data_IF_392259621726
#
_entry.id   IF_392259621726
#
_cell.length_a   1.000
_cell.length_b   1.000
_cell.length_c   1.000
_cell.angle_alpha   90.00
_cell.angle_beta   90.00
_cell.angle_gamma   90.00
#
_symmetry.space_group_name_H-M   'P 1'
#
loop_
_entity.id
_entity.type
_entity.pdbx_description
1 polymer ?
2 non-polymer ?
3 non-polymer ?
4 water ?
#
# COMPACT_ATOMS: atom_id res chain seq x y z
N UNK A 8 -13.58 23.74 0.98
CA UNK A 8 -12.62 24.03 2.07
C UNK A 8 -11.22 24.21 1.54
N UNK A 9 -11.09 24.71 0.31
CA UNK A 9 -9.76 24.83 -0.32
C UNK A 9 -8.76 25.47 0.64
N UNK A 10 -9.05 26.68 1.12
CA UNK A 10 -8.10 27.42 1.97
C UNK A 10 -7.51 26.50 3.05
N UNK A 11 -8.37 25.92 3.86
CA UNK A 11 -7.86 25.08 4.95
C UNK A 11 -7.05 23.92 4.39
N UNK A 12 -7.51 23.31 3.28
CA UNK A 12 -6.82 22.13 2.77
C UNK A 12 -5.52 22.53 2.08
N UNK A 13 -5.54 23.65 1.35
CA UNK A 13 -4.31 24.15 0.75
C UNK A 13 -3.28 24.51 1.82
N UNK A 14 -3.71 25.11 2.94
CA UNK A 14 -2.78 25.37 4.03
C UNK A 14 -2.18 24.07 4.54
N UNK A 15 -2.99 23.01 4.64
CA UNK A 15 -2.49 21.74 5.14
C UNK A 15 -1.45 21.17 4.19
N UNK A 16 -1.78 21.09 2.90
CA UNK A 16 -0.80 20.64 1.91
C UNK A 16 0.48 21.48 1.99
N UNK A 17 0.35 22.79 2.24
CA UNK A 17 1.56 23.64 2.35
C UNK A 17 2.36 23.30 3.60
N UNK A 18 1.67 22.94 4.69
CA UNK A 18 2.36 22.46 5.89
C UNK A 18 3.10 21.16 5.64
N UNK A 19 2.48 20.22 4.92
CA UNK A 19 3.11 18.94 4.65
C UNK A 19 4.40 19.11 3.88
N UNK A 20 4.40 19.97 2.85
CA UNK A 20 5.61 20.24 2.09
C UNK A 20 6.77 20.67 2.96
N UNK A 21 6.48 21.20 4.17
CA UNK A 21 7.53 21.74 5.03
C UNK A 21 8.44 20.66 5.60
N UNK A 22 7.97 19.41 5.69
CA UNK A 22 8.83 18.33 6.16
C UNK A 22 9.46 17.55 5.01
N UNK A 23 9.59 18.18 3.84
CA UNK A 23 10.08 17.48 2.64
C UNK A 23 11.56 17.15 2.76
N UNK A 24 12.34 17.94 3.48
CA UNK A 24 13.73 17.56 3.68
C UNK A 24 13.90 16.49 4.75
N UNK A 25 12.91 16.35 5.64
CA UNK A 25 12.93 15.30 6.65
C UNK A 25 12.64 13.94 6.04
N UNK A 26 11.59 13.85 5.20
CA UNK A 26 11.27 12.58 4.57
C UNK A 26 12.37 12.15 3.61
N UNK A 27 13.05 13.11 2.98
CA UNK A 27 14.12 12.76 2.05
C UNK A 27 15.36 12.24 2.80
N UNK A 28 15.94 13.05 3.69
CA UNK A 28 17.19 12.64 4.31
C UNK A 28 17.00 11.41 5.21
N UNK A 29 15.80 11.19 5.73
CA UNK A 29 15.55 10.01 6.55
C UNK A 29 15.50 8.74 5.68
N UNK A 30 14.82 8.82 4.52
CA UNK A 30 14.92 7.79 3.51
C UNK A 30 16.27 7.81 2.78
N UNK A 31 17.06 8.86 2.95
CA UNK A 31 18.37 8.88 2.33
C UNK A 31 19.34 7.90 2.95
N UNK A 32 19.11 7.54 4.22
CA UNK A 32 19.92 6.51 4.85
C UNK A 32 19.27 5.14 4.80
N UNK A 33 17.94 5.09 4.71
CA UNK A 33 17.27 3.85 4.35
C UNK A 33 17.92 3.24 3.12
N UNK A 34 18.21 4.08 2.12
CA UNK A 34 18.86 3.69 0.87
C UNK A 34 20.15 2.91 1.10
N UNK A 35 21.17 3.56 1.65
CA UNK A 35 22.47 2.92 1.81
C UNK A 35 22.46 1.68 2.69
N UNK A 36 21.44 1.53 3.53
CA UNK A 36 21.29 0.30 4.30
C UNK A 36 20.66 -0.79 3.44
N UNK A 37 19.65 -0.43 2.65
CA UNK A 37 19.00 -1.38 1.77
C UNK A 37 19.96 -1.87 0.68
N UNK A 38 20.79 -0.98 0.14
CA UNK A 38 21.80 -1.45 -0.81
C UNK A 38 22.78 -2.39 -0.14
N UNK A 39 23.10 -2.16 1.13
CA UNK A 39 24.03 -3.03 1.82
C UNK A 39 23.43 -4.40 2.10
N UNK A 40 22.15 -4.42 2.50
CA UNK A 40 21.46 -5.69 2.64
C UNK A 40 21.39 -6.42 1.30
N UNK A 41 21.12 -5.66 0.22
CA UNK A 41 21.00 -6.27 -1.09
C UNK A 41 22.31 -6.92 -1.54
N UNK A 42 23.45 -6.32 -1.18
CA UNK A 42 24.75 -6.86 -1.60
C UNK A 42 24.99 -8.24 -1.02
N UNK A 43 24.95 -8.36 0.31
CA UNK A 43 25.26 -9.63 0.93
C UNK A 43 24.11 -10.64 0.80
N UNK A 44 22.89 -10.18 0.57
CA UNK A 44 21.81 -11.10 0.23
C UNK A 44 22.11 -11.82 -1.09
N UNK A 45 22.61 -11.07 -2.08
CA UNK A 45 22.98 -11.68 -3.35
C UNK A 45 24.15 -12.66 -3.23
N UNK A 46 24.68 -12.87 -2.03
CA UNK A 46 25.76 -13.84 -1.82
C UNK A 46 25.24 -15.18 -1.32
N UNK A 47 23.95 -15.28 -1.01
CA UNK A 47 23.33 -16.51 -0.56
C UNK A 47 22.62 -17.18 -1.72
N UNK A 48 22.82 -18.51 -1.84
CA UNK A 48 22.26 -19.26 -2.96
C UNK A 48 20.77 -19.03 -3.12
N UNK A 49 20.03 -19.03 -2.02
CA UNK A 49 18.59 -18.90 -2.10
C UNK A 49 18.17 -17.49 -2.48
N UNK A 50 18.96 -16.48 -2.13
CA UNK A 50 18.55 -15.10 -2.38
C UNK A 50 19.39 -14.42 -3.46
N UNK A 51 20.11 -15.18 -4.27
CA UNK A 51 20.72 -14.59 -5.45
C UNK A 51 19.65 -14.05 -6.37
N UNK A 52 20.01 -13.04 -7.14
CA UNK A 52 19.00 -12.43 -7.99
C UNK A 52 17.86 -11.77 -7.26
N UNK A 53 17.97 -11.62 -5.95
CA UNK A 53 17.08 -10.70 -5.26
C UNK A 53 17.41 -9.29 -5.72
N UNK A 54 16.41 -8.42 -5.69
CA UNK A 54 16.58 -7.05 -6.15
C UNK A 54 15.48 -6.19 -5.58
N UNK A 55 15.53 -4.91 -5.93
CA UNK A 55 14.58 -3.94 -5.42
C UNK A 55 13.40 -3.78 -6.37
N UNK A 56 12.19 -3.93 -5.85
CA UNK A 56 10.98 -3.75 -6.64
C UNK A 56 10.73 -2.28 -7.03
N UNK A 66 7.23 4.01 -0.90
CA UNK A 66 8.37 3.88 0.00
C UNK A 66 8.04 4.46 1.39
N UNK A 67 7.38 5.62 1.46
CA UNK A 67 7.03 6.23 2.74
C UNK A 67 5.54 5.99 3.03
N UNK A 68 5.26 5.31 4.15
CA UNK A 68 3.90 4.92 4.52
C UNK A 68 3.21 6.01 5.36
N UNK A 69 3.90 6.49 6.37
CA UNK A 69 3.43 7.57 7.23
C UNK A 69 4.68 8.19 7.82
N UNK A 70 4.86 9.53 7.80
CA UNK A 70 6.09 10.18 8.25
C UNK A 70 7.13 9.31 8.97
N UNK A 71 8.25 8.99 8.30
CA UNK A 71 9.36 8.20 8.91
C UNK A 71 9.09 6.69 8.84
N UNK A 72 7.89 6.29 8.43
CA UNK A 72 7.60 4.84 8.25
C UNK A 72 7.94 4.46 6.81
N UNK A 73 9.09 3.82 6.59
CA UNK A 73 9.48 3.52 5.22
C UNK A 73 9.33 2.05 4.89
N UNK A 74 8.96 1.78 3.65
CA UNK A 74 8.70 0.43 3.18
C UNK A 74 9.50 0.14 1.92
N UNK A 75 10.32 -0.91 1.97
CA UNK A 75 11.10 -1.40 0.84
C UNK A 75 10.71 -2.86 0.57
N UNK A 76 10.54 -3.22 -0.69
CA UNK A 76 10.19 -4.59 -1.07
C UNK A 76 11.34 -5.22 -1.85
N UNK A 77 11.83 -6.34 -1.34
CA UNK A 77 12.87 -7.10 -2.01
C UNK A 77 12.20 -8.15 -2.90
N UNK A 78 12.37 -8.02 -4.20
CA UNK A 78 11.79 -9.00 -5.12
C UNK A 78 12.78 -10.12 -5.40
N UNK A 79 12.24 -11.32 -5.60
CA UNK A 79 13.07 -12.47 -5.86
C UNK A 79 12.46 -13.24 -7.02
N UNK A 80 13.27 -13.54 -8.03
CA UNK A 80 12.77 -14.25 -9.21
C UNK A 80 12.79 -15.75 -8.94
N UNK A 81 11.62 -16.36 -8.84
CA UNK A 81 11.52 -17.82 -8.72
C UNK A 81 11.18 -18.41 -10.08
N UNK A 82 11.48 -19.71 -10.32
CA UNK A 82 11.04 -20.33 -11.57
C UNK A 82 9.54 -20.43 -11.65
N UNK A 83 9.07 -21.10 -12.71
CA UNK A 83 7.64 -21.28 -12.96
C UNK A 83 6.90 -21.66 -11.69
N UNK A 84 5.78 -20.99 -11.46
CA UNK A 84 5.10 -21.06 -10.17
C UNK A 84 3.71 -21.63 -10.38
N UNK A 85 3.23 -22.34 -9.36
CA UNK A 85 1.89 -22.91 -9.32
C UNK A 85 1.20 -22.45 -8.05
N UNK A 86 -0.02 -21.95 -8.17
CA UNK A 86 -0.74 -21.41 -7.04
C UNK A 86 -1.97 -22.24 -6.72
N UNK A 87 -2.18 -22.53 -5.45
CA UNK A 87 -3.43 -23.11 -4.95
C UNK A 87 -4.05 -22.16 -3.92
N UNK A 88 -5.18 -21.57 -4.27
CA UNK A 88 -5.87 -20.64 -3.39
C UNK A 88 -6.16 -21.28 -2.04
N UNK A 89 -5.76 -20.61 -0.97
CA UNK A 89 -5.98 -21.12 0.38
C UNK A 89 -7.43 -20.91 0.76
N UNK A 90 -8.19 -22.00 0.81
CA UNK A 90 -9.63 -22.03 1.15
C UNK A 90 -10.35 -21.16 0.12
N UNK A 91 -11.20 -20.23 0.53
CA UNK A 91 -11.84 -19.25 -0.36
C UNK A 91 -11.43 -17.83 0.03
N UNK A 92 -10.15 -17.70 0.39
CA UNK A 92 -9.55 -16.37 0.66
C UNK A 92 -8.89 -16.01 -0.65
N UNK A 93 -9.49 -15.11 -1.42
CA UNK A 93 -9.00 -14.87 -2.81
C UNK A 93 -7.57 -14.34 -2.86
N UNK A 94 -6.98 -13.96 -1.72
CA UNK A 94 -5.65 -13.33 -1.75
C UNK A 94 -4.56 -14.27 -1.24
N UNK A 95 -4.92 -15.33 -0.52
CA UNK A 95 -3.88 -16.12 0.11
C UNK A 95 -3.71 -17.46 -0.60
N UNK A 96 -2.45 -17.87 -0.79
CA UNK A 96 -2.13 -19.00 -1.66
C UNK A 96 -1.03 -19.86 -1.06
N UNK A 97 -1.01 -21.12 -1.49
CA UNK A 97 0.17 -21.96 -1.38
C UNK A 97 0.98 -21.86 -2.66
N UNK A 98 2.27 -22.18 -2.56
CA UNK A 98 3.21 -21.94 -3.64
C UNK A 98 3.94 -23.24 -3.93
N UNK A 99 3.90 -23.67 -5.19
CA UNK A 99 4.70 -24.80 -5.65
C UNK A 99 5.12 -24.54 -7.10
N UNK A 100 6.11 -25.29 -7.55
CA UNK A 100 6.73 -25.05 -8.86
C UNK A 100 6.10 -25.90 -9.98
N UNK A 108 18.24 -23.91 -6.05
CA UNK A 108 18.66 -23.87 -4.64
C UNK A 108 17.49 -23.68 -3.67
N UNK A 109 16.38 -23.15 -4.18
CA UNK A 109 15.20 -22.86 -3.37
C UNK A 109 14.61 -24.10 -2.69
N UNK A 110 15.09 -25.28 -3.09
CA UNK A 110 14.56 -26.54 -2.57
C UNK A 110 14.57 -26.61 -1.05
N UNK A 111 15.44 -25.84 -0.39
CA UNK A 111 15.61 -25.96 1.05
C UNK A 111 14.41 -25.46 1.86
N UNK A 112 13.50 -24.70 1.24
CA UNK A 112 12.34 -24.15 1.95
C UNK A 112 11.08 -24.96 1.74
N UNK A 113 11.19 -26.22 1.34
CA UNK A 113 10.03 -26.99 0.94
C UNK A 113 9.41 -27.68 2.16
N UNK A 114 8.08 -27.80 2.14
CA UNK A 114 7.31 -28.60 3.10
C UNK A 114 6.47 -29.56 2.24
N UNK A 115 7.10 -30.63 1.77
CA UNK A 115 6.48 -31.48 0.78
C UNK A 115 6.59 -30.88 -0.61
N UNK A 116 5.47 -30.51 -1.22
CA UNK A 116 5.52 -29.87 -2.53
C UNK A 116 5.31 -28.37 -2.45
N UNK A 117 4.91 -27.84 -1.28
CA UNK A 117 4.68 -26.40 -1.16
C UNK A 117 5.95 -25.74 -0.65
N UNK A 118 6.09 -24.46 -0.97
CA UNK A 118 7.23 -23.65 -0.56
C UNK A 118 6.85 -22.92 0.72
N UNK A 119 7.63 -23.12 1.77
CA UNK A 119 7.24 -22.65 3.09
C UNK A 119 7.53 -21.15 3.21
N UNK A 120 6.46 -20.36 3.22
CA UNK A 120 6.58 -18.93 3.50
C UNK A 120 7.25 -18.68 4.84
N UNK A 121 6.69 -19.30 5.90
CA UNK A 121 7.23 -19.13 7.25
C UNK A 121 8.71 -19.50 7.32
N UNK A 122 9.12 -20.55 6.60
CA UNK A 122 10.54 -20.97 6.65
C UNK A 122 11.41 -20.06 5.78
N UNK A 123 10.95 -19.68 4.60
CA UNK A 123 11.74 -18.75 3.78
C UNK A 123 11.86 -17.39 4.45
N UNK A 124 10.74 -16.83 4.90
CA UNK A 124 10.80 -15.61 5.68
C UNK A 124 11.81 -15.71 6.82
N UNK A 125 12.03 -16.92 7.33
CA UNK A 125 12.89 -17.07 8.50
C UNK A 125 14.36 -16.94 8.13
N UNK A 126 14.76 -17.38 6.94
CA UNK A 126 16.18 -17.29 6.61
C UNK A 126 16.54 -15.88 6.17
N UNK A 127 15.66 -15.26 5.39
CA UNK A 127 15.69 -13.83 5.13
C UNK A 127 16.05 -13.05 6.39
N UNK A 128 15.22 -13.22 7.43
CA UNK A 128 15.40 -12.52 8.69
C UNK A 128 16.82 -12.68 9.21
N UNK A 129 17.32 -13.92 9.22
CA UNK A 129 18.58 -14.22 9.89
C UNK A 129 19.78 -13.73 9.08
N UNK A 130 19.63 -13.61 7.76
CA UNK A 130 20.72 -13.06 6.98
C UNK A 130 20.85 -11.56 7.24
N UNK A 131 19.72 -10.88 7.45
CA UNK A 131 19.76 -9.45 7.77
C UNK A 131 20.26 -9.21 9.20
N UNK A 132 20.00 -10.16 10.11
CA UNK A 132 20.48 -10.03 11.48
C UNK A 132 22.01 -9.92 11.52
N UNK A 133 22.70 -10.87 10.89
CA UNK A 133 24.17 -10.83 10.91
C UNK A 133 24.74 -9.70 10.07
N UNK A 134 23.91 -9.04 9.27
CA UNK A 134 24.40 -7.90 8.51
C UNK A 134 24.33 -6.61 9.32
N UNK A 135 23.39 -6.51 10.26
CA UNK A 135 23.35 -5.37 11.16
C UNK A 135 24.44 -5.51 12.22
N UNK A 142 24.11 2.55 13.32
CA UNK A 142 23.24 2.38 14.49
C UNK A 142 21.86 1.88 14.07
N UNK A 143 21.74 0.59 13.77
CA UNK A 143 20.51 -0.04 13.30
C UNK A 143 20.17 -1.22 14.21
N UNK A 144 18.88 -1.54 14.33
CA UNK A 144 18.41 -2.65 15.16
C UNK A 144 17.16 -3.27 14.54
N UNK A 145 16.76 -4.42 15.08
CA UNK A 145 15.72 -5.26 14.50
C UNK A 145 14.36 -5.12 15.21
N UNK A 146 13.43 -6.00 14.85
CA UNK A 146 12.09 -6.10 15.43
C UNK A 146 11.21 -7.13 14.69
N UNK A 153 4.60 -9.59 7.12
CA UNK A 153 5.49 -10.03 6.05
C UNK A 153 6.75 -9.21 6.13
N UNK A 154 6.72 -8.28 7.07
CA UNK A 154 7.74 -7.25 7.18
C UNK A 154 8.75 -7.63 8.26
N UNK A 155 10.04 -7.48 7.93
CA UNK A 155 11.12 -7.41 8.89
C UNK A 155 11.42 -5.93 9.11
N UNK A 156 11.50 -5.51 10.36
CA UNK A 156 11.58 -4.08 10.66
C UNK A 156 12.96 -3.73 11.19
N UNK A 157 13.58 -2.74 10.57
CA UNK A 157 14.80 -2.10 11.05
C UNK A 157 14.45 -0.79 11.72
N UNK A 158 15.40 -0.28 12.51
CA UNK A 158 15.29 1.01 13.19
C UNK A 158 16.64 1.71 13.05
N UNK A 159 16.75 2.61 12.07
CA UNK A 159 17.99 3.34 11.82
C UNK A 159 18.04 4.56 12.71
N UNK A 160 19.02 4.61 13.61
CA UNK A 160 19.25 5.75 14.49
C UNK A 160 17.96 6.20 15.18
N UNK A 161 17.17 5.21 15.62
CA UNK A 161 16.07 5.43 16.55
C UNK A 161 14.86 6.11 15.90
N UNK A 162 15.09 7.16 15.09
CA UNK A 162 14.00 7.89 14.46
C UNK A 162 13.33 7.07 13.37
N UNK A 163 14.13 6.44 12.52
CA UNK A 163 13.70 5.97 11.20
C UNK A 163 13.40 4.49 11.27
N UNK A 164 12.16 4.13 10.94
CA UNK A 164 11.71 2.75 10.88
C UNK A 164 11.60 2.31 9.43
N UNK A 165 12.11 1.10 9.13
CA UNK A 165 12.06 0.56 7.78
C UNK A 165 11.39 -0.81 7.79
N UNK A 166 10.41 -0.97 6.90
CA UNK A 166 9.79 -2.26 6.62
C UNK A 166 10.43 -2.87 5.38
N UNK A 167 10.96 -4.08 5.52
CA UNK A 167 11.63 -4.80 4.45
C UNK A 167 10.83 -6.06 4.18
N UNK A 168 10.18 -6.12 3.03
CA UNK A 168 9.22 -7.17 2.72
C UNK A 168 9.76 -8.01 1.58
N UNK A 169 9.86 -9.32 1.79
CA UNK A 169 10.32 -10.21 0.75
C UNK A 169 9.17 -10.51 -0.22
N UNK A 170 9.44 -10.39 -1.52
CA UNK A 170 8.42 -10.57 -2.55
C UNK A 170 8.91 -11.59 -3.57
N UNK A 171 8.24 -12.74 -3.65
CA UNK A 171 8.41 -13.64 -4.78
C UNK A 171 7.78 -13.03 -6.02
N UNK A 172 8.49 -13.13 -7.15
CA UNK A 172 8.02 -12.57 -8.41
C UNK A 172 7.54 -13.67 -9.34
N UNK A 173 6.33 -13.52 -9.86
CA UNK A 173 5.79 -14.46 -10.83
C UNK A 173 5.43 -13.73 -12.11
N UNK A 174 5.97 -14.20 -13.22
CA UNK A 174 5.63 -13.71 -14.55
C UNK A 174 4.46 -14.47 -15.17
N UNK A 175 3.78 -15.33 -14.41
CA UNK A 175 2.58 -15.99 -14.91
C UNK A 175 1.43 -14.98 -14.99
N UNK A 176 0.37 -15.36 -15.71
CA UNK A 176 -0.85 -14.57 -15.69
C UNK A 176 -1.35 -14.42 -14.25
N UNK A 177 -2.04 -13.32 -13.99
CA UNK A 177 -2.54 -13.04 -12.66
C UNK A 177 -3.56 -14.10 -12.24
N UNK A 178 -3.70 -14.36 -10.94
CA UNK A 178 -4.59 -15.42 -10.50
C UNK A 178 -6.05 -15.07 -10.73
N UNK A 179 -6.87 -16.12 -10.76
CA UNK A 179 -8.28 -15.98 -11.11
C UNK A 179 -9.00 -14.95 -10.24
N UNK A 180 -8.57 -14.78 -8.98
CA UNK A 180 -9.28 -13.87 -8.09
C UNK A 180 -9.10 -12.41 -8.48
N UNK A 181 -8.20 -12.10 -9.41
CA UNK A 181 -8.01 -10.73 -9.85
C UNK A 181 -8.78 -10.41 -11.12
N UNK A 182 -9.52 -11.36 -11.68
CA UNK A 182 -10.15 -11.16 -12.98
C UNK A 182 -11.06 -9.95 -13.01
N UNK A 183 -11.83 -9.75 -11.94
CA UNK A 183 -12.75 -8.63 -11.80
C UNK A 183 -12.13 -7.45 -11.04
N UNK A 184 -10.87 -7.56 -10.63
CA UNK A 184 -10.19 -6.44 -10.01
C UNK A 184 -9.70 -5.43 -11.05
N UNK A 185 -8.99 -4.41 -10.56
CA UNK A 185 -8.35 -3.39 -11.38
C UNK A 185 -9.33 -2.80 -12.39
N UNK A 186 -10.44 -2.26 -11.88
CA UNK A 186 -11.54 -1.78 -12.73
C UNK A 186 -11.24 -0.37 -13.24
N UNK A 187 -10.20 -0.28 -14.09
CA UNK A 187 -9.71 1.00 -14.55
C UNK A 187 -10.16 1.33 -15.98
N UNK A 188 -10.96 0.47 -16.63
CA UNK A 188 -11.28 0.62 -18.05
C UNK A 188 -11.82 2.01 -18.37
N UNK A 189 -12.79 2.50 -17.59
CA UNK A 189 -13.39 3.80 -17.90
C UNK A 189 -12.51 4.96 -17.51
N UNK A 190 -11.45 4.72 -16.73
CA UNK A 190 -10.61 5.79 -16.20
C UNK A 190 -9.28 5.82 -16.94
N UNK A 191 -8.34 4.96 -16.58
CA UNK A 191 -7.23 4.66 -17.48
C UNK A 191 -7.83 3.83 -18.60
N UNK A 192 -7.13 3.42 -19.62
CA UNK A 192 -8.02 2.77 -20.60
C UNK A 192 -8.15 1.24 -20.42
N UNK A 193 -9.00 0.62 -21.25
CA UNK A 193 -9.00 -0.84 -21.34
C UNK A 193 -7.63 -1.37 -21.79
N UNK A 194 -6.97 -0.67 -22.72
CA UNK A 194 -5.65 -1.12 -23.15
C UNK A 194 -4.62 -0.97 -22.05
N UNK A 195 -4.75 0.04 -21.18
CA UNK A 195 -3.79 0.17 -20.08
C UNK A 195 -3.96 -0.98 -19.10
N UNK A 196 -5.19 -1.39 -18.82
CA UNK A 196 -5.42 -2.56 -17.93
C UNK A 196 -4.72 -3.79 -18.52
N UNK A 197 -4.80 -3.97 -19.85
CA UNK A 197 -4.14 -5.12 -20.52
C UNK A 197 -2.62 -5.00 -20.38
N UNK A 198 -2.10 -3.79 -20.49
CA UNK A 198 -0.67 -3.63 -20.29
C UNK A 198 -0.28 -3.98 -18.85
N UNK A 199 -1.07 -3.46 -17.89
CA UNK A 199 -0.76 -3.67 -16.48
C UNK A 199 -0.81 -5.14 -16.11
N UNK A 200 -1.81 -5.87 -16.63
CA UNK A 200 -2.00 -7.26 -16.26
C UNK A 200 -1.05 -8.20 -16.99
N UNK A 201 -0.25 -7.70 -17.92
CA UNK A 201 0.84 -8.49 -18.48
C UNK A 201 2.09 -8.42 -17.62
N UNK A 202 2.15 -7.47 -16.70
CA UNK A 202 3.30 -7.33 -15.83
C UNK A 202 3.28 -8.42 -14.77
N UNK A 203 4.40 -8.67 -14.12
CA UNK A 203 4.43 -9.71 -13.07
C UNK A 203 3.55 -9.33 -11.89
N UNK A 204 3.32 -10.32 -11.02
CA UNK A 204 2.68 -10.06 -9.74
C UNK A 204 3.56 -10.68 -8.66
N UNK A 205 3.20 -10.40 -7.40
CA UNK A 205 4.08 -10.73 -6.30
C UNK A 205 3.33 -11.43 -5.19
N UNK A 206 4.06 -12.22 -4.43
CA UNK A 206 3.55 -12.87 -3.23
C UNK A 206 4.47 -12.51 -2.08
N UNK A 207 3.90 -11.94 -1.03
CA UNK A 207 4.67 -11.67 0.18
C UNK A 207 4.34 -12.77 1.17
N UNK A 208 5.28 -13.19 2.01
CA UNK A 208 4.96 -14.24 2.99
C UNK A 208 4.15 -13.69 4.15
N UNK A 209 2.89 -13.41 3.85
CA UNK A 209 1.94 -12.99 4.91
C UNK A 209 0.93 -14.13 5.00
N UNK A 210 0.90 -14.82 6.13
CA UNK A 210 0.05 -15.98 6.32
C UNK A 210 -1.27 -15.58 6.94
N UNK A 211 -2.36 -16.13 6.42
CA UNK A 211 -3.69 -15.94 6.98
C UNK A 211 -3.72 -16.28 8.46
N UNK A 219 0.85 -21.08 9.30
CA UNK A 219 0.61 -21.59 7.96
C UNK A 219 1.69 -21.12 6.98
N UNK A 220 1.90 -21.89 5.93
CA UNK A 220 2.94 -21.60 4.95
C UNK A 220 2.41 -20.80 3.76
N UNK A 221 1.45 -19.90 3.99
CA UNK A 221 0.70 -19.24 2.94
C UNK A 221 1.29 -17.86 2.59
N UNK A 222 1.12 -17.47 1.34
CA UNK A 222 1.60 -16.21 0.79
C UNK A 222 0.43 -15.38 0.29
N UNK A 223 0.62 -14.06 0.26
CA UNK A 223 -0.42 -13.11 -0.14
C UNK A 223 -0.03 -12.33 -1.39
N UNK A 224 -0.98 -12.12 -2.28
CA UNK A 224 -0.71 -11.38 -3.51
C UNK A 224 -0.31 -9.95 -3.21
N UNK A 225 0.57 -9.40 -4.03
CA UNK A 225 1.00 -8.01 -3.92
C UNK A 225 1.11 -7.39 -5.29
N UNK A 226 0.59 -6.17 -5.41
CA UNK A 226 0.61 -5.40 -6.65
C UNK A 226 1.10 -3.98 -6.35
N UNK A 227 1.88 -3.83 -5.29
CA UNK A 227 2.32 -2.50 -4.92
C UNK A 227 3.09 -1.84 -6.05
N UNK A 228 3.62 -2.62 -6.99
CA UNK A 228 4.24 -2.01 -8.16
C UNK A 228 3.19 -1.40 -9.08
N UNK A 229 2.04 -2.08 -9.24
CA UNK A 229 0.97 -1.49 -10.03
C UNK A 229 0.39 -0.28 -9.31
N UNK A 230 0.36 -0.31 -7.98
CA UNK A 230 -0.23 0.81 -7.28
C UNK A 230 0.58 2.08 -7.53
N UNK A 231 1.90 1.95 -7.62
CA UNK A 231 2.75 3.10 -7.89
C UNK A 231 2.54 3.63 -9.32
N UNK A 232 2.30 2.73 -10.28
CA UNK A 232 2.10 3.14 -11.68
C UNK A 232 0.80 3.93 -11.86
N UNK A 233 -0.29 3.48 -11.24
CA UNK A 233 -1.54 4.19 -11.44
C UNK A 233 -1.58 5.46 -10.61
N UNK A 234 -0.80 5.53 -9.53
CA UNK A 234 -0.68 6.77 -8.77
C UNK A 234 0.08 7.84 -9.55
N UNK A 235 1.23 7.47 -10.14
CA UNK A 235 2.04 8.39 -10.93
C UNK A 235 1.56 8.63 -12.35
N UNK A 236 0.72 7.77 -12.91
CA UNK A 236 0.22 7.94 -14.26
C UNK A 236 -1.30 7.87 -14.21
N UNK A 237 -1.89 8.90 -13.61
CA UNK A 237 -3.17 8.78 -12.95
C UNK A 237 -4.35 9.36 -13.72
N UNK A 238 -4.11 10.03 -14.87
CA UNK A 238 -5.17 10.75 -15.52
C UNK A 238 -5.83 9.96 -16.63
N UNK A 239 -7.07 10.34 -16.97
CA UNK A 239 -7.56 9.99 -18.29
C UNK A 239 -6.67 10.62 -19.35
N UNK A 240 -6.39 11.90 -19.24
CA UNK A 240 -5.43 12.49 -20.16
C UNK A 240 -4.03 11.95 -19.89
N UNK A 241 -3.40 11.40 -20.94
CA UNK A 241 -2.01 10.98 -20.81
C UNK A 241 -1.12 12.11 -20.31
N UNK A 242 -1.47 13.37 -20.57
CA UNK A 242 -0.65 14.49 -20.16
C UNK A 242 -1.18 15.15 -18.89
N UNK A 243 -2.00 14.43 -18.12
CA UNK A 243 -2.41 14.90 -16.80
C UNK A 243 -1.19 15.32 -16.00
N UNK A 244 -1.25 16.53 -15.41
CA UNK A 244 -0.21 17.09 -14.56
C UNK A 244 1.13 17.27 -15.27
N UNK A 245 1.18 17.29 -16.60
CA UNK A 245 2.42 17.63 -17.30
C UNK A 245 2.48 19.05 -17.83
N UNK A 246 1.42 19.83 -17.66
CA UNK A 246 1.36 21.19 -18.15
C UNK A 246 0.36 21.92 -17.27
N UNK A 247 0.46 23.25 -17.28
CA UNK A 247 -0.36 24.08 -16.42
C UNK A 247 -1.85 23.97 -16.71
N UNK A 248 -2.25 23.48 -17.90
CA UNK A 248 -3.66 23.37 -18.24
C UNK A 248 -4.30 22.10 -17.69
N UNK A 249 -3.49 21.18 -17.15
CA UNK A 249 -3.98 19.88 -16.69
C UNK A 249 -3.37 19.59 -15.33
N UNK A 250 -3.64 20.43 -14.32
CA UNK A 250 -3.20 20.19 -12.93
C UNK A 250 -4.39 19.61 -12.19
N UNK A 251 -4.47 18.28 -12.11
CA UNK A 251 -5.54 17.74 -11.29
C UNK A 251 -5.10 17.68 -9.82
N UNK A 252 -6.02 17.31 -8.94
CA UNK A 252 -5.77 17.31 -7.50
C UNK A 252 -5.87 15.91 -6.93
N UNK A 253 -5.71 14.89 -7.80
CA UNK A 253 -5.78 13.50 -7.35
C UNK A 253 -4.73 13.21 -6.28
N UNK A 254 -3.49 13.64 -6.50
CA UNK A 254 -2.46 13.31 -5.52
C UNK A 254 -2.64 14.10 -4.22
N UNK A 255 -3.11 15.35 -4.29
CA UNK A 255 -3.39 16.10 -3.06
C UNK A 255 -4.49 15.45 -2.24
N UNK A 256 -5.53 14.93 -2.90
CA UNK A 256 -6.60 14.32 -2.14
C UNK A 256 -6.12 13.12 -1.36
N UNK A 257 -5.22 12.32 -1.95
CA UNK A 257 -4.73 11.15 -1.23
C UNK A 257 -3.87 11.59 -0.05
N UNK A 258 -3.05 12.64 -0.24
CA UNK A 258 -2.25 13.16 0.86
C UNK A 258 -3.16 13.62 2.00
N UNK A 259 -4.15 14.45 1.68
CA UNK A 259 -5.12 14.89 2.68
C UNK A 259 -5.76 13.69 3.37
N UNK A 260 -6.09 12.64 2.61
CA UNK A 260 -6.73 11.50 3.23
C UNK A 260 -5.77 10.72 4.12
N UNK A 261 -4.52 10.50 3.65
CA UNK A 261 -3.47 9.91 4.51
C UNK A 261 -3.25 10.76 5.77
N UNK A 262 -3.27 12.08 5.63
CA UNK A 262 -3.00 12.96 6.77
C UNK A 262 -4.18 13.00 7.72
N UNK A 263 -5.40 12.94 7.17
CA UNK A 263 -6.60 12.89 8.00
C UNK A 263 -6.54 11.69 8.94
N UNK A 264 -6.18 10.53 8.40
CA UNK A 264 -6.10 9.33 9.21
C UNK A 264 -4.95 9.41 10.22
N UNK A 265 -3.79 9.93 9.79
CA UNK A 265 -2.67 10.04 10.71
C UNK A 265 -3.02 10.97 11.88
N UNK A 266 -3.66 12.10 11.58
CA UNK A 266 -4.04 13.04 12.64
C UNK A 266 -5.08 12.44 13.57
N UNK A 267 -6.11 11.78 13.02
CA UNK A 267 -7.11 11.18 13.88
C UNK A 267 -6.51 10.06 14.72
N UNK A 268 -5.59 9.30 14.13
CA UNK A 268 -4.97 8.23 14.89
C UNK A 268 -4.17 8.79 16.06
N UNK A 269 -3.48 9.91 15.83
CA UNK A 269 -2.77 10.59 16.91
C UNK A 269 -3.71 11.00 18.04
N UNK A 270 -4.82 11.65 17.69
CA UNK A 270 -5.74 12.19 18.69
C UNK A 270 -6.39 11.09 19.54
N UNK A 271 -6.70 9.94 18.94
CA UNK A 271 -7.29 8.81 19.67
C UNK A 271 -6.24 7.79 20.08
N UNK A 272 -5.09 8.28 20.56
CA UNK A 272 -4.01 7.47 21.14
C UNK A 272 -4.25 7.13 22.60
N UNK A 273 -5.24 7.74 23.26
CA UNK A 273 -5.58 7.42 24.64
C UNK A 273 -6.34 6.10 24.76
N UNK A 274 -7.31 5.85 23.90
CA UNK A 274 -8.09 4.62 23.95
C UNK A 274 -7.82 3.69 22.78
N UNK A 275 -6.96 4.09 21.83
CA UNK A 275 -6.35 3.19 20.84
C UNK A 275 -7.41 2.45 20.03
N UNK A 276 -8.45 3.15 19.63
CA UNK A 276 -9.51 2.50 18.88
C UNK A 276 -9.18 2.38 17.39
N UNK A 277 -8.18 3.11 16.93
CA UNK A 277 -7.91 3.25 15.51
C UNK A 277 -6.67 2.51 15.07
N UNK A 278 -6.10 1.67 15.93
CA UNK A 278 -4.81 1.06 15.66
C UNK A 278 -4.79 0.25 14.36
N UNK A 279 -5.92 -0.32 13.95
CA UNK A 279 -5.91 -1.26 12.83
C UNK A 279 -5.96 -0.59 11.46
N UNK A 280 -6.36 0.67 11.39
CA UNK A 280 -6.52 1.35 10.12
C UNK A 280 -5.18 1.90 9.68
N UNK A 281 -4.88 1.71 8.40
CA UNK A 281 -3.62 2.18 7.84
C UNK A 281 -3.89 2.99 6.60
N UNK A 282 -2.83 3.66 6.14
CA UNK A 282 -2.92 4.40 4.90
C UNK A 282 -3.22 3.48 3.71
N UNK A 283 -3.02 2.17 3.83
CA UNK A 283 -3.45 1.27 2.77
C UNK A 283 -4.97 1.22 2.65
N UNK A 284 -5.69 1.29 3.76
CA UNK A 284 -7.14 1.40 3.66
C UNK A 284 -7.50 2.70 2.94
N UNK A 285 -6.76 3.77 3.22
CA UNK A 285 -7.02 5.05 2.57
C UNK A 285 -6.64 5.00 1.09
N UNK A 286 -5.46 4.47 0.76
CA UNK A 286 -5.06 4.37 -0.64
C UNK A 286 -6.07 3.55 -1.44
N UNK A 287 -6.52 2.41 -0.88
CA UNK A 287 -7.45 1.55 -1.59
C UNK A 287 -8.76 2.26 -1.86
N UNK A 288 -9.32 2.95 -0.85
CA UNK A 288 -10.54 3.72 -1.07
C UNK A 288 -10.32 4.81 -2.11
N UNK A 289 -9.16 5.46 -2.09
CA UNK A 289 -8.88 6.49 -3.08
C UNK A 289 -8.89 5.91 -4.50
N UNK A 290 -8.39 4.68 -4.68
CA UNK A 290 -8.47 4.04 -6.00
C UNK A 290 -9.93 3.83 -6.44
N UNK A 291 -10.83 3.46 -5.51
CA UNK A 291 -12.23 3.28 -5.87
C UNK A 291 -12.85 4.60 -6.30
N UNK A 292 -12.51 5.67 -5.60
CA UNK A 292 -13.07 6.97 -5.95
C UNK A 292 -12.57 7.42 -7.33
N UNK A 293 -11.29 7.16 -7.63
CA UNK A 293 -10.76 7.41 -8.98
C UNK A 293 -11.55 6.65 -10.03
N UNK A 294 -11.89 5.39 -9.75
CA UNK A 294 -12.76 4.64 -10.66
C UNK A 294 -14.13 5.29 -10.76
N UNK A 295 -14.65 5.80 -9.65
CA UNK A 295 -15.96 6.43 -9.68
C UNK A 295 -15.94 7.77 -10.43
N UNK A 296 -14.88 8.54 -10.34
CA UNK A 296 -14.80 9.84 -11.01
C UNK A 296 -13.66 9.74 -12.02
N UNK A 297 -13.93 9.10 -13.18
CA UNK A 297 -12.84 8.78 -14.10
C UNK A 297 -12.29 9.96 -14.88
N UNK A 298 -12.97 11.11 -14.95
CA UNK A 298 -12.50 12.17 -15.83
C UNK A 298 -11.65 13.16 -15.04
N UNK A 299 -10.60 13.69 -15.73
CA UNK A 299 -9.73 14.67 -15.09
C UNK A 299 -10.53 15.91 -14.70
N UNK A 300 -11.57 16.23 -15.46
CA UNK A 300 -12.40 17.36 -15.10
C UNK A 300 -13.05 17.17 -13.73
N UNK A 301 -13.22 15.93 -13.27
CA UNK A 301 -13.74 15.70 -11.94
C UNK A 301 -12.67 15.82 -10.85
N UNK A 302 -11.44 16.14 -11.24
CA UNK A 302 -10.35 16.34 -10.30
C UNK A 302 -9.65 17.66 -10.53
N UNK A 303 -10.39 18.65 -11.02
CA UNK A 303 -9.82 19.96 -11.27
C UNK A 303 -9.27 20.55 -9.97
N UNK A 304 -8.09 21.16 -10.06
CA UNK A 304 -7.46 21.74 -8.87
C UNK A 304 -8.40 22.71 -8.16
N UNK A 305 -9.12 23.54 -8.92
CA UNK A 305 -10.02 24.52 -8.34
C UNK A 305 -11.07 23.90 -7.42
N UNK A 306 -11.29 22.60 -7.53
CA UNK A 306 -12.34 21.91 -6.82
C UNK A 306 -11.81 21.03 -5.70
N UNK A 307 -10.60 21.29 -5.23
CA UNK A 307 -9.96 20.48 -4.19
C UNK A 307 -10.92 20.20 -3.03
N UNK A 308 -11.66 21.21 -2.57
CA UNK A 308 -12.61 21.00 -1.49
C UNK A 308 -13.64 19.92 -1.76
N UNK A 309 -14.27 19.96 -2.95
CA UNK A 309 -15.31 18.98 -3.30
C UNK A 309 -14.72 17.62 -3.62
N UNK A 310 -13.53 17.60 -4.23
CA UNK A 310 -12.86 16.33 -4.52
C UNK A 310 -12.50 15.59 -3.22
N UNK A 311 -11.92 16.33 -2.27
CA UNK A 311 -11.64 15.77 -0.96
C UNK A 311 -12.92 15.24 -0.32
N UNK A 312 -14.01 16.02 -0.42
CA UNK A 312 -15.28 15.56 0.14
C UNK A 312 -15.71 14.21 -0.46
N UNK A 313 -15.55 14.03 -1.79
CA UNK A 313 -15.85 12.74 -2.43
C UNK A 313 -15.01 11.62 -1.82
N UNK A 314 -13.74 11.89 -1.56
CA UNK A 314 -12.89 10.87 -0.94
C UNK A 314 -13.35 10.52 0.46
N UNK A 315 -13.73 11.54 1.23
CA UNK A 315 -14.15 11.31 2.62
C UNK A 315 -15.51 10.62 2.68
N UNK A 316 -16.46 11.01 1.81
CA UNK A 316 -17.77 10.37 1.81
C UNK A 316 -17.68 8.90 1.41
N UNK A 317 -16.86 8.57 0.39
CA UNK A 317 -16.74 7.16 0.00
C UNK A 317 -16.00 6.36 1.05
N UNK A 318 -14.98 6.94 1.67
CA UNK A 318 -14.35 6.24 2.78
C UNK A 318 -15.36 5.99 3.89
N UNK A 319 -16.21 6.97 4.17
CA UNK A 319 -17.25 6.82 5.18
C UNK A 319 -18.19 5.67 4.83
N UNK A 320 -18.66 5.61 3.57
CA UNK A 320 -19.53 4.51 3.17
C UNK A 320 -18.86 3.16 3.43
N UNK A 321 -17.55 3.05 3.15
CA UNK A 321 -16.83 1.81 3.42
C UNK A 321 -16.89 1.43 4.90
N UNK A 322 -16.53 2.37 5.78
CA UNK A 322 -16.60 2.09 7.22
C UNK A 322 -18.01 1.68 7.63
N UNK A 323 -19.03 2.38 7.15
CA UNK A 323 -20.39 2.17 7.62
C UNK A 323 -21.02 0.88 7.07
N UNK A 324 -20.55 0.41 5.92
CA UNK A 324 -21.02 -0.85 5.36
C UNK A 324 -20.04 -1.99 5.61
N UNK A 325 -19.00 -1.75 6.42
CA UNK A 325 -17.96 -2.74 6.70
C UNK A 325 -17.51 -3.45 5.42
N UNK A 326 -17.25 -2.65 4.39
CA UNK A 326 -16.84 -3.18 3.10
C UNK A 326 -15.84 -2.24 2.45
N UNK A 327 -14.59 -2.68 2.33
CA UNK A 327 -13.61 -2.00 1.51
C UNK A 327 -12.92 -3.07 0.68
N UNK A 328 -13.25 -3.13 -0.60
CA UNK A 328 -12.72 -4.14 -1.49
C UNK A 328 -11.28 -3.81 -1.88
N UNK A 329 -10.40 -4.78 -1.71
CA UNK A 329 -9.10 -4.74 -2.37
C UNK A 329 -9.29 -4.40 -3.84
N UNK A 330 -8.49 -3.46 -4.33
CA UNK A 330 -8.65 -2.92 -5.67
C UNK A 330 -8.39 -3.97 -6.73
N UNK A 331 -7.52 -4.93 -6.43
CA UNK A 331 -7.15 -6.01 -7.36
C UNK A 331 -7.91 -7.31 -7.08
N UNK A 332 -8.30 -7.54 -5.83
CA UNK A 332 -9.03 -8.75 -5.44
C UNK A 332 -10.36 -8.31 -4.82
N UNK A 333 -11.44 -8.24 -5.59
CA UNK A 333 -12.68 -7.67 -5.05
C UNK A 333 -13.33 -8.49 -3.95
N UNK A 334 -13.16 -9.81 -3.94
CA UNK A 334 -13.78 -10.62 -2.89
C UNK A 334 -12.93 -10.69 -1.63
N UNK A 335 -11.93 -9.84 -1.52
CA UNK A 335 -11.07 -9.73 -0.36
C UNK A 335 -11.43 -8.40 0.30
N UNK A 336 -12.17 -8.49 1.40
CA UNK A 336 -12.72 -7.32 2.11
C UNK A 336 -11.76 -6.94 3.24
N UNK A 337 -11.01 -5.85 3.02
CA UNK A 337 -10.13 -5.34 4.07
C UNK A 337 -10.90 -4.90 5.32
N UNK A 338 -12.21 -4.70 5.22
CA UNK A 338 -12.98 -4.20 6.36
C UNK A 338 -13.92 -5.23 6.96
N UNK A 339 -13.73 -6.52 6.66
CA UNK A 339 -14.59 -7.52 7.28
C UNK A 339 -14.34 -7.57 8.79
N UNK A 340 -15.38 -7.95 9.53
CA UNK A 340 -15.22 -8.05 10.98
C UNK A 340 -14.12 -9.05 11.34
N UNK A 341 -13.71 -9.88 10.38
CA UNK A 341 -12.51 -10.69 10.52
C UNK A 341 -11.27 -9.84 10.81
N UNK A 342 -11.00 -8.83 9.99
CA UNK A 342 -9.75 -8.08 10.16
C UNK A 342 -9.90 -6.92 11.14
N UNK A 343 -10.98 -6.16 11.03
CA UNK A 343 -11.25 -5.06 11.93
C UNK A 343 -12.59 -5.34 12.59
N UNK A 344 -12.61 -5.35 13.92
CA UNK A 344 -13.88 -5.63 14.56
C UNK A 344 -14.83 -4.45 14.34
N UNK A 345 -16.13 -4.73 14.54
CA UNK A 345 -17.16 -3.76 14.22
C UNK A 345 -17.07 -2.50 15.07
N UNK A 346 -16.58 -2.61 16.31
CA UNK A 346 -16.55 -1.44 17.18
C UNK A 346 -15.53 -0.41 16.71
N UNK A 347 -14.35 -0.86 16.28
CA UNK A 347 -13.35 0.09 15.79
C UNK A 347 -13.84 0.80 14.54
N UNK A 348 -14.52 0.08 13.65
CA UNK A 348 -15.05 0.71 12.44
C UNK A 348 -16.13 1.73 12.80
N UNK A 349 -17.09 1.32 13.62
CA UNK A 349 -18.12 2.26 14.08
C UNK A 349 -17.48 3.47 14.75
N UNK A 350 -16.36 3.25 15.45
CA UNK A 350 -15.66 4.37 16.08
C UNK A 350 -15.14 5.37 15.04
N UNK A 351 -14.44 4.87 14.01
CA UNK A 351 -13.82 5.79 13.07
C UNK A 351 -14.85 6.54 12.23
N UNK A 352 -15.98 5.89 11.94
CA UNK A 352 -17.12 6.56 11.30
C UNK A 352 -17.46 7.84 12.03
N UNK A 353 -17.87 7.70 13.30
CA UNK A 353 -18.26 8.84 14.12
C UNK A 353 -17.24 9.97 14.07
N UNK A 354 -15.95 9.63 14.14
CA UNK A 354 -14.94 10.69 14.12
C UNK A 354 -14.81 11.32 12.74
N UNK A 355 -14.68 10.50 11.70
CA UNK A 355 -14.66 11.03 10.33
C UNK A 355 -15.97 11.76 10.00
N UNK A 356 -17.10 11.27 10.51
CA UNK A 356 -18.38 11.94 10.27
C UNK A 356 -18.43 13.32 10.90
N UNK A 357 -18.01 13.42 12.17
CA UNK A 357 -17.92 14.71 12.82
C UNK A 357 -16.97 15.63 12.08
N UNK A 358 -15.78 15.12 11.71
CA UNK A 358 -14.80 15.97 11.02
C UNK A 358 -15.40 16.52 9.74
N UNK A 359 -16.00 15.63 8.95
CA UNK A 359 -16.66 15.99 7.71
C UNK A 359 -17.71 17.08 7.93
N UNK A 360 -18.60 16.87 8.91
CA UNK A 360 -19.72 17.78 9.08
C UNK A 360 -19.32 19.12 9.67
N UNK A 361 -18.07 19.29 10.09
CA UNK A 361 -17.64 20.54 10.71
C UNK A 361 -16.46 21.18 9.98
N UNK A 362 -16.24 20.83 8.71
CA UNK A 362 -15.17 21.44 7.92
C UNK A 362 -13.80 21.18 8.52
N UNK A 363 -13.62 19.94 9.02
CA UNK A 363 -12.37 19.34 9.51
C UNK A 363 -11.64 20.21 10.53
N UNK A 364 -12.15 20.33 11.76
CA UNK A 364 -11.36 21.02 12.81
C UNK A 364 -10.04 20.33 13.13
N UNK A 365 -9.87 19.05 12.79
CA UNK A 365 -8.58 18.41 12.97
C UNK A 365 -7.46 19.12 12.18
N UNK A 366 -7.81 19.91 11.17
CA UNK A 366 -6.88 20.61 10.32
C UNK A 366 -6.66 22.07 10.75
N UNK A 367 -7.21 22.48 11.87
CA UNK A 367 -7.11 23.86 12.31
C UNK A 367 -5.71 24.19 12.84
N UNK A 368 -5.26 25.43 12.56
CA UNK A 368 -3.96 25.95 13.01
C UNK A 368 -2.77 25.00 12.74
#
# INVERSE_FOLDING_TARGET
GTGDAAPGASKLRAVLEKLKLSRDDISTAAGMVKGVVDHLLLRLKCDSAFRGVGLLNTGSYYEHVKISAPNEFDVMFKLEVPRIQLEEYSNTRAYYFVKFKRNPKENPLSQFLEGEILSASKMLSKFRKIIKEEINDIKDTDVIMKRKRGGSPAVTLLISEKISVDITLALESKSSWPASTQEGLRIQNWLSAKVRKQLRLKPFYLVPKHAKEGNGFQEETWRLSFSHIEKEILNNHGKSKTCCENKEEKCCRKDCLKLMKYLLEQLKERFKDKKHLDKFSSYHVKTAFFHVCTQNPQDSQWDRKDLGLCFDNCVTYFLQCLRTEKLENYFIPEFNLFSSNLIDKRSKEFLTKQIEYERNNEFPVFDEF
#
